data_IF_384674113341
#
_entry.id   IF_384674113341
#
_cell.length_a   1.000
_cell.length_b   1.000
_cell.length_c   1.000
_cell.angle_alpha   90.00
_cell.angle_beta   90.00
_cell.angle_gamma   90.00
#
_symmetry.space_group_name_H-M   'P 1'
#
loop_
_entity.id
_entity.type
_entity.pdbx_description
1 polymer ?
#
# COMPACT_ATOMS: atom_id res chain seq x y z
N UNK A 1 8.52 -0.35 -15.33
CA UNK A 1 7.69 -0.96 -14.81
C UNK A 1 7.53 0.05 -13.43
N UNK A 2 8.17 0.67 -12.45
CA UNK A 2 7.74 1.59 -11.29
C UNK A 2 6.96 2.78 -11.89
N UNK A 3 7.13 3.24 -13.27
CA UNK A 3 6.44 3.96 -13.75
C UNK A 3 4.55 3.59 -13.68
N UNK A 4 4.45 2.63 -13.02
CA UNK A 4 2.71 2.28 -12.51
C UNK A 4 2.71 2.73 -11.67
N UNK A 5 3.47 3.19 -10.41
CA UNK A 5 3.72 4.00 -8.87
C UNK A 5 2.65 4.85 -8.95
N UNK A 6 2.87 5.56 -10.12
CA UNK A 6 2.36 7.44 -10.08
C UNK A 6 1.07 7.31 -10.30
N UNK A 7 0.75 6.36 -11.45
CA UNK A 7 -1.01 5.92 -12.07
C UNK A 7 -1.52 5.31 -10.77
N UNK A 8 -1.06 4.62 -10.28
CA UNK A 8 -1.85 3.76 -8.81
C UNK A 8 -2.27 4.70 -7.92
N UNK A 9 -1.02 5.81 -7.52
CA UNK A 9 -1.19 6.96 -6.56
C UNK A 9 -1.95 7.42 -6.64
N UNK A 10 -2.34 8.03 -7.92
CA UNK A 10 -3.35 8.51 -8.61
C UNK A 10 -4.86 8.27 -9.07
N UNK A 11 -5.10 7.28 -9.04
CA UNK A 11 -6.67 6.45 -9.24
C UNK A 11 -6.90 6.10 -7.64
N UNK A 12 -5.75 5.59 -6.65
CA UNK A 12 -6.25 5.80 -5.27
C UNK A 12 -6.68 6.94 -4.55
N UNK A 13 -5.95 8.07 -4.97
CA UNK A 13 -6.37 9.68 -4.04
C UNK A 13 -7.79 10.40 -4.80
N UNK A 14 -8.37 9.62 -5.64
CA UNK A 14 -9.78 9.56 -6.03
C UNK A 14 -10.73 9.11 -4.84
N UNK A 15 -10.26 8.25 -3.73
CA UNK A 15 -10.84 7.92 -2.65
C UNK A 15 -10.91 8.65 -1.51
N UNK A 16 -12.81 9.12 -1.45
CA UNK A 16 -12.54 10.45 -0.95
C UNK A 16 -11.85 10.61 0.59
N UNK A 17 -12.46 9.09 1.36
CA UNK A 17 -12.29 8.81 2.78
C UNK A 17 -10.54 8.66 3.16
N UNK A 18 -9.72 9.07 1.75
CA UNK A 18 -8.26 8.83 2.37
C UNK A 18 -7.45 10.41 2.17
N UNK A 19 -6.90 10.74 3.81
CA UNK A 19 -6.65 11.67 3.64
C UNK A 19 -5.07 11.77 2.85
N UNK A 20 -4.69 10.35 2.45
CA UNK A 20 -3.03 11.02 1.19
C UNK A 20 -3.05 9.38 1.33
N UNK A 21 -2.43 9.22 -0.12
CA UNK A 21 -1.94 8.07 -0.87
C UNK A 21 -0.13 8.10 -0.86
N UNK A 22 0.59 7.60 -0.75
CA UNK A 22 2.36 7.46 -0.43
C UNK A 22 2.71 6.43 -1.43
N UNK A 23 3.76 6.75 -1.89
CA UNK A 23 4.22 5.93 -2.78
C UNK A 23 5.75 5.13 -2.37
N UNK A 24 6.43 4.56 -2.66
CA UNK A 24 7.31 3.49 -1.84
C UNK A 24 8.10 4.52 -1.15
N UNK A 25 9.15 5.61 -1.80
CA UNK A 25 9.87 6.15 -0.84
C UNK A 25 9.18 6.89 0.01
N UNK A 26 8.65 7.12 0.51
CA UNK A 26 7.08 7.65 1.64
C UNK A 26 7.12 6.67 2.67
N UNK A 27 7.64 5.30 2.19
CA UNK A 27 7.52 4.05 3.42
C UNK A 27 8.43 4.03 4.38
N UNK A 28 9.33 4.39 4.29
CA UNK A 28 10.69 4.80 5.51
C UNK A 28 10.46 5.90 6.46
N UNK A 29 9.85 6.67 5.97
CA UNK A 29 9.49 7.65 7.02
C UNK A 29 7.84 7.56 7.29
N UNK A 30 7.50 6.21 7.87
CA UNK A 30 6.47 5.90 8.85
C UNK A 30 6.91 5.64 10.22
N UNK A 31 7.94 5.20 10.17
CA UNK A 31 8.34 4.79 11.91
C UNK A 31 8.75 6.21 12.22
N UNK A 32 9.20 7.42 11.76
CA UNK A 32 9.64 8.70 12.14
C UNK A 32 8.55 9.43 12.81
N UNK A 33 7.49 9.96 11.53
CA UNK A 33 6.94 10.99 11.55
C UNK A 33 4.90 9.99 11.47
N UNK A 34 4.53 10.27 12.63
CA UNK A 34 3.40 9.89 12.64
C UNK A 34 2.53 10.48 11.41
N UNK A 35 2.33 9.54 10.35
CA UNK A 35 1.56 10.42 9.02
C UNK A 35 -0.02 10.27 9.15
N UNK A 36 -0.37 11.68 8.50
CA UNK A 36 -2.26 11.54 9.16
C UNK A 36 -2.86 10.56 8.50
N UNK A 37 -4.21 9.76 9.53
CA UNK A 37 -4.56 8.73 8.73
C UNK A 37 -6.19 9.01 8.74
N UNK A 38 -7.14 8.40 8.38
CA UNK A 38 -6.39 6.92 7.42
C UNK A 38 -5.76 7.91 5.90
N UNK A 39 -4.75 6.92 5.58
CA UNK A 39 -3.74 7.06 4.18
C UNK A 39 -3.89 5.22 3.50
N UNK A 40 -3.04 5.50 2.64
CA UNK A 40 -2.15 4.59 1.38
C UNK A 40 -1.42 4.66 1.35
N UNK A 41 -0.46 3.17 0.88
CA UNK A 41 0.75 3.30 0.76
C UNK A 41 0.81 2.37 -0.82
N UNK A 42 1.23 2.98 -1.96
CA UNK A 42 2.02 1.83 -3.15
C UNK A 42 3.00 1.66 -3.02
N UNK A 43 3.46 0.22 -2.92
CA UNK A 43 4.77 -0.17 -2.93
C UNK A 43 4.24 -1.67 -4.13
N UNK A 44 5.94 -1.42 -4.49
CA UNK A 44 6.22 -2.71 -5.17
C UNK A 44 6.66 -3.47 -5.01
N UNK A 45 6.25 -4.62 -4.89
CA UNK A 45 6.76 -6.34 -4.36
C UNK A 45 6.92 -7.03 -5.42
N UNK A 46 7.47 -6.46 -6.63
CA UNK A 46 8.68 -7.06 -7.58
C UNK A 46 7.33 -7.79 -8.73
N UNK A 47 8.25 -8.51 -9.01
CA UNK A 47 7.96 -9.08 -10.79
C UNK A 47 8.51 -10.90 -10.81
N UNK A 48 7.85 -11.42 -11.38
CA UNK A 48 7.80 -12.65 -11.59
C UNK A 48 7.82 -12.67 -13.20
N UNK A 49 8.59 -13.71 -14.00
CA UNK A 49 8.71 -13.96 -15.71
C UNK A 49 8.15 -15.13 -15.46
N UNK A 50 6.85 -14.79 -16.82
CA UNK A 50 5.39 -15.68 -16.63
C UNK A 50 6.22 -17.11 -17.69
N UNK A 51 6.49 -16.34 -18.39
CA UNK A 51 7.31 -17.10 -20.20
C UNK A 51 8.44 -16.31 -20.98
N UNK A 52 8.99 -17.25 -20.79
CA UNK A 52 10.19 -16.40 -21.75
C UNK A 52 10.85 -17.32 -23.11
N UNK A 53 9.88 -16.72 -24.28
CA UNK A 53 10.28 -17.38 -25.40
C UNK A 53 11.29 -16.56 -26.18
N UNK A 54 12.29 -18.32 -26.30
CA UNK A 54 13.60 -17.96 -26.53
C UNK A 54 13.77 -17.76 -27.94
N UNK A 55 12.96 -17.76 -28.94
CA UNK A 55 12.99 -17.79 -30.15
C UNK A 55 12.35 -16.22 -30.49
N UNK A 56 11.44 -15.79 -29.70
CA UNK A 56 10.86 -14.52 -30.45
C UNK A 56 10.89 -13.31 -29.45
N UNK A 57 12.07 -13.30 -28.69
CA UNK A 57 12.62 -11.85 -27.61
C UNK A 57 11.74 -11.72 -27.22
N UNK A 58 10.77 -12.33 -26.86
CA UNK A 58 9.71 -11.76 -25.65
C UNK A 58 9.62 -12.66 -24.44
N UNK A 59 9.46 -11.56 -23.24
CA UNK A 59 9.10 -11.94 -22.08
C UNK A 59 7.80 -11.45 -21.60
N UNK A 60 7.07 -12.60 -20.70
CA UNK A 60 5.88 -11.91 -20.40
C UNK A 60 5.91 -11.69 -19.02
N UNK A 61 5.66 -10.57 -18.04
CA UNK A 61 6.20 -10.48 -16.81
C UNK A 61 5.17 -10.13 -16.30
N UNK A 62 4.53 -10.61 -14.76
CA UNK A 62 3.66 -10.03 -13.95
C UNK A 62 4.80 -9.70 -12.70
N UNK A 63 3.60 -8.05 -12.48
CA UNK A 63 4.01 -7.10 -11.92
C UNK A 63 3.08 -7.16 -10.34
N UNK A 64 3.93 -7.48 -8.98
CA UNK A 64 2.98 -7.26 -8.35
C UNK A 64 3.25 -5.74 -7.57
N UNK A 65 1.80 -5.36 -6.89
CA UNK A 65 1.46 -3.94 -6.05
C UNK A 65 0.93 -4.36 -4.88
N UNK A 66 1.47 -3.63 -3.83
CA UNK A 66 0.64 -3.78 -2.60
C UNK A 66 -0.13 -2.51 -2.47
N UNK A 67 -0.83 -2.32 -1.68
CA UNK A 67 -1.65 -1.37 -1.28
C UNK A 67 -2.17 -1.58 -0.13
N UNK A 68 -0.89 -0.94 1.16
CA UNK A 68 -1.68 -0.86 2.47
C UNK A 68 -2.44 0.24 2.71
N UNK A 69 -3.43 0.12 3.69
CA UNK A 69 -4.16 1.06 4.18
C UNK A 69 -3.63 1.27 5.86
N UNK A 70 -3.55 2.45 6.02
CA UNK A 70 -3.21 2.72 7.61
C UNK A 70 -4.42 3.59 7.96
N UNK A 71 -5.22 3.17 8.78
CA UNK A 71 -6.31 3.49 9.65
C UNK A 71 -6.21 3.39 10.53
N UNK A 72 -6.60 4.76 11.92
CA UNK A 72 -6.94 4.50 13.20
C UNK A 72 -8.43 3.92 13.52
N UNK A 73 -8.09 2.80 14.42
CA UNK A 73 -9.27 2.05 14.90
C UNK A 73 -9.87 3.34 16.36
N UNK A 74 -11.22 3.82 15.88
CA UNK A 74 -11.97 4.53 16.26
C UNK A 74 -12.63 3.83 17.47
N UNK A 75 -12.22 2.54 17.70
CA UNK A 75 -13.03 1.71 18.67
C UNK A 75 -11.74 1.93 20.36
N UNK A 76 -12.68 2.80 20.49
CA UNK A 76 -12.79 2.63 22.37
C UNK A 76 -12.69 1.51 23.06
N UNK A 77 -11.21 1.05 22.87
CA UNK A 77 -11.62 -0.35 24.54
C UNK A 77 -12.97 0.61 25.25
N UNK A 78 -13.63 0.21 25.35
CA UNK A 78 -14.43 -0.15 26.68
C UNK A 78 -14.00 -0.58 27.60
N UNK A 79 -13.71 0.05 28.91
CA UNK A 79 -12.16 -0.49 29.48
C UNK A 79 -13.68 -1.62 30.39
N UNK A 80 -12.89 -2.85 29.83
CA UNK A 80 -13.40 -4.23 30.64
C UNK A 80 -12.90 -4.29 32.01
N UNK A 81 -12.71 -2.87 32.44
CA UNK A 81 -12.27 -3.13 34.43
C UNK A 81 -13.77 -3.28 34.66
N UNK A 82 -14.14 -4.69 34.42
CA UNK A 82 -15.39 -5.68 35.09
C UNK A 82 -14.90 -6.86 35.43
N UNK A 83 -14.27 -6.94 36.79
CA UNK A 83 -14.73 -7.85 38.15
C UNK A 83 -15.17 -8.78 37.58
N UNK A 84 -14.36 -9.80 37.41
CA UNK A 84 -15.14 -11.44 37.90
C UNK A 84 -14.01 -11.87 38.92
N UNK A 85 -14.60 -12.21 40.00
CA UNK A 85 -14.24 -13.09 41.48
C UNK A 85 -14.28 -14.06 41.04
#
# INVERSE_FOLDING_TARGET
>A
MLELEQPLIAEIAKIPELVKVYGMADFEDLTKAGKPTPCAFVIYDGYRVIEAHRQRRQARVETRWLVVLAVKSAARAAEGGALFT
#
